data_IF_355492381292
#
_entry.id   IF_355492381292
#
_cell.length_a   1.000
_cell.length_b   1.000
_cell.length_c   1.000
_cell.angle_alpha   90.00
_cell.angle_beta   90.00
_cell.angle_gamma   90.00
#
_symmetry.space_group_name_H-M   'P 1'
#
loop_
_entity.id
_entity.type
_entity.pdbx_description
1 polymer ?
#
# COMPACT_ATOMS: atom_id res chain seq x y z
N UNK A 1 3.01 -23.71 -10.11
CA UNK A 1 4.36 -22.71 -9.93
C UNK A 1 4.05 -21.38 -9.21
N UNK A 2 4.89 -20.71 -8.79
CA UNK A 2 4.40 -19.09 -8.55
C UNK A 2 4.73 -18.26 -9.10
N UNK A 3 3.37 -17.40 -9.22
CA UNK A 3 3.28 -16.34 -10.71
C UNK A 3 2.88 -15.19 -9.79
N UNK A 4 4.42 -14.27 -9.93
CA UNK A 4 4.09 -12.62 -9.18
C UNK A 4 3.89 -12.24 -10.61
N UNK A 5 2.51 -11.32 -10.12
CA UNK A 5 1.82 -10.50 -11.30
C UNK A 5 1.43 -9.12 -11.69
N UNK A 6 2.01 -8.49 -12.37
CA UNK A 6 1.54 -6.58 -11.49
C UNK A 6 0.14 -6.23 -12.74
N UNK A 7 -0.29 -5.67 -11.65
CA UNK A 7 -1.52 -4.95 -11.99
C UNK A 7 -1.79 -4.08 -13.17
N UNK A 8 -0.74 -2.94 -12.87
CA UNK A 8 -1.74 -1.77 -14.17
C UNK A 8 -1.11 -2.20 -15.45
N UNK A 9 -1.70 -2.32 -16.34
CA UNK A 9 -0.94 -2.66 -17.56
C UNK A 9 -0.65 -4.36 -18.10
N UNK A 10 -1.05 -5.28 -17.16
CA UNK A 10 -1.03 -6.54 -16.95
C UNK A 10 -2.29 -6.96 -16.71
N UNK A 11 -3.37 -7.13 -15.90
CA UNK A 11 -4.23 -7.08 -15.65
C UNK A 11 -5.03 -6.21 -16.05
N UNK A 12 -5.14 -4.81 -16.15
CA UNK A 12 -5.89 -3.99 -16.03
C UNK A 12 -5.36 -2.63 -16.81
N UNK A 13 -5.96 -1.93 -17.40
CA UNK A 13 -5.48 -0.49 -17.62
C UNK A 13 -6.40 0.47 -17.42
N UNK A 14 -6.51 1.61 -16.43
CA UNK A 14 -7.36 2.35 -15.94
C UNK A 14 -8.55 1.72 -14.86
N UNK A 15 -10.09 1.20 -15.82
CA UNK A 15 -10.67 0.55 -15.15
C UNK A 15 -11.27 -0.78 -16.47
N UNK A 16 -10.96 -0.92 -17.10
CA UNK A 16 -10.85 -2.46 -18.22
C UNK A 16 -9.95 -2.88 -17.74
N UNK A 17 -10.72 -4.15 -18.20
CA UNK A 17 -9.65 -5.35 -17.77
C UNK A 17 -9.00 -5.65 -19.50
N UNK A 18 -7.43 -6.06 -19.25
CA UNK A 18 -6.72 -6.52 -20.16
C UNK A 18 -7.60 -7.94 -20.84
N UNK A 19 -7.79 -8.12 -21.85
CA UNK A 19 -8.74 -9.47 -22.65
C UNK A 19 -7.88 -10.64 -22.62
N UNK A 20 -8.55 -11.77 -21.94
CA UNK A 20 -8.04 -12.38 -22.40
C UNK A 20 -6.87 -12.81 -20.56
N UNK A 21 -6.34 -11.77 -20.03
CA UNK A 21 -5.91 -11.74 -18.80
C UNK A 21 -6.58 -12.57 -17.36
N UNK A 22 -7.93 -11.81 -17.11
CA UNK A 22 -8.88 -12.68 -15.95
C UNK A 22 -8.53 -14.25 -16.37
N UNK A 23 -9.50 -14.35 -16.96
CA UNK A 23 -9.70 -15.60 -17.81
C UNK A 23 -8.36 -16.72 -18.08
N UNK A 24 -6.86 -16.33 -17.83
CA UNK A 24 -5.90 -17.02 -18.04
C UNK A 24 -5.44 -17.39 -16.80
N UNK A 25 -5.64 -16.46 -15.60
CA UNK A 25 -5.85 -16.04 -14.62
C UNK A 25 -6.00 -17.09 -13.77
N UNK A 26 -7.40 -17.07 -13.78
CA UNK A 26 -8.58 -18.10 -13.37
C UNK A 26 -8.04 -19.58 -13.94
N UNK A 27 -7.50 -19.75 -15.14
CA UNK A 27 -7.51 -21.06 -15.56
C UNK A 27 -5.77 -22.16 -14.81
N UNK A 28 -4.87 -20.31 -14.32
CA UNK A 28 -3.56 -21.12 -13.96
C UNK A 28 -3.83 -21.39 -12.31
N UNK A 29 -4.83 -20.71 -11.43
CA UNK A 29 -5.28 -20.99 -10.35
C UNK A 29 -6.32 -22.42 -10.55
N UNK A 30 -6.56 -22.75 -11.36
CA UNK A 30 -7.25 -24.14 -11.50
C UNK A 30 -6.22 -25.49 -11.64
N UNK A 31 -5.34 -25.32 -12.48
CA UNK A 31 -3.90 -26.14 -12.81
C UNK A 31 -3.33 -26.01 -11.26
N UNK A 32 -3.40 -25.33 -10.19
CA UNK A 32 -3.03 -25.40 -8.92
C UNK A 32 -1.80 -24.37 -8.93
N UNK A 33 -1.42 -23.12 -9.56
CA UNK A 33 -0.58 -22.32 -9.48
C UNK A 33 -0.83 -21.19 -8.65
N UNK A 34 -0.15 -20.92 -7.64
CA UNK A 34 -0.23 -19.98 -6.86
C UNK A 34 -0.13 -18.70 -7.27
N UNK A 35 -1.33 -17.61 -7.55
CA UNK A 35 -1.13 -16.37 -7.77
C UNK A 35 -0.68 -15.18 -6.91
N UNK A 36 0.19 -14.23 -7.06
CA UNK A 36 0.73 -13.08 -6.12
C UNK A 36 0.21 -11.74 -7.28
N UNK A 37 -0.62 -11.03 -6.91
CA UNK A 37 -0.31 -10.07 -7.02
C UNK A 37 0.28 -8.67 -6.33
N UNK A 38 0.88 -8.35 -7.66
CA UNK A 38 1.97 -7.38 -6.76
C UNK A 38 1.64 -6.12 -7.84
N UNK A 39 1.55 -5.00 -7.02
CA UNK A 39 1.71 -3.70 -7.28
C UNK A 39 2.66 -2.35 -6.95
N UNK A 40 3.30 -1.76 -7.18
CA UNK A 40 4.17 -0.59 -6.82
C UNK A 40 3.22 1.05 -6.42
N UNK A 41 1.67 0.85 -6.66
CA UNK A 41 0.69 1.61 -6.11
C UNK A 41 0.25 1.17 -4.95
N UNK A 42 0.52 2.61 -4.00
CA UNK A 42 -0.10 2.21 -2.58
C UNK A 42 -0.93 3.35 -1.80
N UNK A 43 -2.21 3.54 -3.50
CA UNK A 43 -3.55 4.93 -3.19
C UNK A 43 -4.50 3.52 -2.78
N UNK A 44 -4.73 2.14 -3.19
CA UNK A 44 -5.63 1.90 -2.37
C UNK A 44 -5.15 0.59 -1.39
N UNK A 45 -6.18 0.58 -0.42
CA UNK A 45 -6.08 -0.91 0.32
C UNK A 45 -5.96 -2.30 -0.20
N UNK A 46 -5.48 -3.72 0.54
CA UNK A 46 -6.02 -4.69 -0.59
C UNK A 46 -7.11 -5.56 -0.75
N UNK A 47 -8.36 -4.44 0.45
CA UNK A 47 -9.64 -5.15 -0.18
C UNK A 47 -9.88 -4.26 -1.49
N UNK A 48 -9.97 -3.28 -1.94
CA UNK A 48 -9.93 -2.53 -2.84
C UNK A 48 -9.83 -3.10 -4.33
N UNK A 49 -8.42 -3.63 -4.26
CA UNK A 49 -7.73 -4.55 -5.22
C UNK A 49 -7.81 -5.55 -5.50
N UNK A 50 -8.83 -6.31 -4.01
CA UNK A 50 -9.47 -7.65 -4.01
C UNK A 50 -10.86 -7.25 -5.05
N UNK A 51 -11.68 -6.50 -4.46
CA UNK A 51 -12.75 -6.47 -4.58
C UNK A 51 -13.01 -6.25 -6.62
N UNK A 52 -11.82 -5.21 -6.84
CA UNK A 52 -11.38 -4.86 -8.31
C UNK A 52 -11.03 -6.21 -9.35
N UNK A 53 -10.16 -7.01 -8.91
CA UNK A 53 -10.21 -8.32 -9.26
C UNK A 53 -11.19 -9.18 -9.40
N UNK A 54 -11.74 -9.64 -8.32
CA UNK A 54 -13.04 -10.52 -8.47
C UNK A 54 -13.99 -9.61 -9.59
N UNK A 55 -14.48 -8.53 -9.62
CA UNK A 55 -15.07 -7.47 -10.28
C UNK A 55 -14.68 -7.83 -11.98
N UNK A 56 -13.28 -7.80 -12.12
CA UNK A 56 -12.99 -8.37 -13.53
C UNK A 56 -13.04 -10.02 -13.88
N UNK A 57 -13.42 -10.57 -12.55
CA UNK A 57 -13.50 -12.29 -12.93
C UNK A 57 -11.82 -12.89 -12.86
N UNK A 58 -10.84 -12.21 -12.50
CA UNK A 58 -9.75 -13.02 -11.89
C UNK A 58 -9.57 -13.23 -10.61
N UNK A 59 -8.93 -14.56 -10.01
CA UNK A 59 -9.19 -14.87 -8.68
C UNK A 59 -8.35 -14.03 -7.81
N UNK A 60 -9.09 -14.09 -6.79
CA UNK A 60 -8.16 -12.92 -5.63
C UNK A 60 -8.27 -13.36 -4.18
N UNK A 61 -7.27 -13.65 -3.55
CA UNK A 61 -7.44 -13.38 -1.84
C UNK A 61 -6.82 -12.25 -1.21
N UNK A 62 -7.24 -11.68 -0.23
CA UNK A 62 -6.08 -10.51 0.25
C UNK A 62 -4.71 -11.04 0.42
N UNK A 63 -4.68 -12.48 1.41
CA UNK A 63 -3.28 -12.43 1.61
C UNK A 63 -2.23 -12.81 0.17
N UNK A 64 -3.19 -12.57 -0.95
CA UNK A 64 -1.97 -12.72 -2.05
C UNK A 64 -2.24 -11.14 -2.91
N UNK A 65 -2.10 -10.26 -2.15
CA UNK A 65 -2.25 -8.91 -2.81
C UNK A 65 -1.34 -8.11 -1.83
N UNK A 66 -0.23 -7.84 -2.93
CA UNK A 66 1.18 -7.00 -2.30
C UNK A 66 1.35 -5.41 -2.84
N UNK A 67 0.70 -4.86 -2.21
CA UNK A 67 0.74 -3.25 -2.55
C UNK A 67 2.34 -2.69 -2.06
N UNK A 68 2.89 -1.66 -2.47
CA UNK A 68 4.04 -1.11 -2.18
C UNK A 68 3.54 -0.69 -0.30
N UNK A 69 2.45 0.07 -0.26
CA UNK A 69 1.71 0.05 0.89
C UNK A 69 1.82 -0.83 2.23
N UNK A 70 1.18 -1.88 1.89
CA UNK A 70 1.37 -3.01 2.65
C UNK A 70 3.12 -3.70 2.55
N UNK A 71 3.73 -3.70 1.59
CA UNK A 71 5.51 -3.90 1.43
C UNK A 71 5.74 -3.30 2.83
N UNK A 72 5.79 -1.76 2.53
CA UNK A 72 6.20 -0.84 3.61
C UNK A 72 5.65 -1.40 5.22
N UNK A 73 4.21 -1.44 4.86
CA UNK A 73 3.58 -1.60 6.73
C UNK A 73 4.61 -2.65 7.10
N UNK A 74 4.53 -4.26 6.55
CA UNK A 74 4.97 -5.00 6.72
C UNK A 74 6.63 -4.99 7.07
N UNK A 75 7.49 -4.47 6.35
CA UNK A 75 9.04 -3.94 6.58
C UNK A 75 9.33 -3.09 8.11
N UNK A 76 8.17 -2.28 7.90
CA UNK A 76 8.37 -1.49 9.45
C UNK A 76 7.67 -2.11 10.59
N UNK A 77 6.62 -3.08 10.56
CA UNK A 77 6.36 -3.64 11.42
C UNK A 77 7.36 -5.31 12.15
N UNK A 78 7.88 -5.36 11.16
CA UNK A 78 9.06 -6.49 11.19
C UNK A 78 10.29 -5.72 11.89
N UNK A 79 10.12 -4.58 12.16
CA UNK A 79 11.95 -3.53 12.67
C UNK A 79 12.31 -4.57 13.77
N UNK A 80 13.13 -4.21 14.45
CA UNK A 80 13.72 -4.81 15.58
C UNK A 80 12.93 -3.93 16.92
N UNK A 81 13.35 -2.69 16.30
CA UNK A 81 12.09 -1.43 17.10
C UNK A 81 10.92 -0.79 16.14
N UNK A 82 9.41 -1.45 16.06
CA UNK A 82 9.32 -1.12 15.26
C UNK A 82 8.46 0.51 15.55
N UNK A 83 8.12 1.45 15.15
CA UNK A 83 7.59 2.86 15.21
C UNK A 83 6.22 2.49 16.31
N UNK A 84 6.15 3.13 17.12
CA UNK A 84 4.71 3.55 18.07
C UNK A 84 4.30 4.36 16.94
N UNK A 85 4.72 5.23 16.52
CA UNK A 85 3.49 6.34 16.10
C UNK A 85 4.27 6.86 14.30
N UNK A 86 3.38 6.28 13.32
CA UNK A 86 4.05 6.82 12.15
C UNK A 86 2.58 8.02 11.67
N UNK A 87 3.67 9.32 11.13
CA UNK A 87 3.06 9.84 10.54
C UNK A 87 2.72 9.18 8.74
N UNK A 88 1.88 9.56 8.51
CA UNK A 88 1.28 9.31 7.19
C UNK A 88 0.97 10.57 6.61
N UNK A 89 1.99 10.52 5.05
CA UNK A 89 1.93 11.40 3.84
C UNK A 89 1.60 10.23 2.86
N UNK A 90 0.26 10.38 2.81
CA UNK A 90 -0.43 9.40 1.62
C UNK A 90 -1.59 8.99 1.74
N UNK A 91 -2.52 8.61 0.98
CA UNK A 91 -3.86 8.56 1.16
C UNK A 91 -4.24 7.15 2.27
N UNK A 92 -5.45 7.40 2.40
CA UNK A 92 -6.28 6.48 3.77
C UNK A 92 -5.95 4.63 3.03
N UNK A 93 -5.85 4.48 1.60
CA UNK A 93 -5.16 3.28 1.47
C UNK A 93 -4.03 2.62 2.45
N UNK A 94 -2.96 3.47 2.10
CA UNK A 94 -1.89 3.70 2.86
C UNK A 94 -1.59 3.33 4.39
N UNK A 95 -3.29 4.19 4.77
CA UNK A 95 -3.24 4.39 6.78
C UNK A 95 -3.56 2.86 7.19
N UNK A 96 -4.27 2.58 6.28
CA UNK A 96 -5.31 1.11 6.83
C UNK A 96 -4.06 -0.16 6.67
N UNK A 97 -3.19 0.06 5.58
CA UNK A 97 -2.16 -1.06 5.87
C UNK A 97 -0.91 -0.97 6.88
N UNK A 98 -1.07 0.21 7.36
CA UNK A 98 0.09 0.36 8.45
C UNK A 98 -0.93 0.15 10.12
N UNK A 99 -2.31 0.20 9.27
CA UNK A 99 -2.79 0.16 11.13
C UNK A 99 -3.59 -1.46 10.75
N UNK A 100 -3.47 -2.03 9.83
CA UNK A 100 -3.69 -4.03 9.43
C UNK A 100 -2.56 -4.45 10.52
N UNK A 101 -1.25 -3.89 10.53
CA UNK A 101 -0.07 -4.57 11.18
C UNK A 101 0.23 -4.10 12.65
N UNK A 102 -0.64 -3.34 13.06
CA UNK A 102 -0.65 -3.05 14.30
C UNK A 102 0.34 -1.93 14.43
N UNK A 103 0.53 -1.51 13.44
CA UNK A 103 1.30 0.29 13.78
C UNK A 103 0.35 1.60 13.76
N UNK A 104 0.77 2.24 14.94
CA UNK A 104 -0.18 3.55 15.35
C UNK A 104 0.25 4.42 14.38
N UNK A 105 -1.06 4.98 14.04
CA UNK A 105 -1.27 6.28 12.66
C UNK A 105 -1.47 7.78 12.96
N UNK A 106 -0.88 8.94 12.38
CA UNK A 106 -1.18 9.83 12.55
C UNK A 106 -1.42 10.62 11.24
N UNK A 107 -1.88 11.58 10.80
CA UNK A 107 -2.04 12.65 9.72
C UNK A 107 -0.88 13.59 9.30
N UNK A 108 -0.25 13.49 8.43
CA UNK A 108 0.63 14.29 8.28
C UNK A 108 -0.38 15.93 8.07
N UNK A 109 0.05 16.73 9.14
CA UNK A 109 -0.80 18.37 9.79
C UNK A 109 0.45 18.47 10.95
N UNK A 110 0.23 20.06 11.66
CA UNK A 110 0.53 20.00 12.39
C UNK A 110 -0.12 19.41 13.89
N UNK A 111 -1.06 18.90 13.77
CA UNK A 111 -1.71 18.68 14.92
C UNK A 111 -1.17 16.81 15.37
N UNK A 112 -0.63 15.87 14.04
CA UNK A 112 -0.11 14.96 14.20
C UNK A 112 0.91 15.11 14.13
N UNK A 113 1.81 16.02 14.04
CA UNK A 113 3.11 16.35 14.62
C UNK A 113 3.58 16.50 15.72
N UNK A 114 2.15 17.48 16.35
CA UNK A 114 2.42 17.71 18.31
C UNK A 114 2.64 15.96 18.74
N UNK A 115 1.59 15.09 18.28
CA UNK A 115 1.86 13.67 18.60
C UNK A 115 3.32 13.12 18.88
N UNK A 116 4.18 13.74 18.14
CA UNK A 116 5.46 13.09 18.13
C UNK A 116 5.77 12.23 17.93
N UNK A 117 5.27 12.07 16.14
CA UNK A 117 5.47 10.62 15.76
C UNK A 117 6.80 10.30 15.14
N UNK A 118 7.50 8.88 15.33
CA UNK A 118 8.66 8.32 15.73
C UNK A 118 9.00 7.83 13.85
N UNK A 119 8.01 7.34 12.95
CA UNK A 119 8.22 7.91 11.76
C UNK A 119 7.00 8.16 11.11
N UNK A 120 8.12 8.29 9.75
CA UNK A 120 6.79 8.82 8.71
C UNK A 120 6.66 8.29 7.32
N UNK A 121 5.53 7.51 6.92
CA UNK A 121 6.00 6.76 5.79
C UNK A 121 5.29 7.67 4.79
N UNK A 122 5.43 8.04 3.27
CA UNK A 122 5.28 8.73 2.26
C UNK A 122 4.50 7.79 1.01
N UNK A 123 3.73 8.18 0.57
CA UNK A 123 2.80 7.13 -0.68
C UNK A 123 2.33 7.97 -1.98
N UNK A 124 1.27 7.52 -2.41
CA UNK A 124 1.17 8.19 -3.11
C UNK A 124 -0.07 9.38 -2.77
N UNK A 125 -0.11 11.00 -2.84
CA UNK A 125 -0.77 11.44 -2.28
C UNK A 125 -1.54 12.34 -3.18
N UNK A 126 -3.13 13.03 -3.73
CA UNK A 126 -3.51 13.62 -3.89
C UNK A 126 -4.06 15.03 -3.41
N UNK A 127 -3.71 14.94 -2.05
CA UNK A 127 -3.84 16.43 -1.50
C UNK A 127 -2.59 16.99 -0.60
N UNK A 128 -1.70 16.78 -1.58
CA UNK A 128 -0.26 17.56 -1.84
C UNK A 128 -0.52 19.22 -1.08
N UNK A 129 -0.27 19.84 -0.12
CA UNK A 129 0.11 20.86 0.00
C UNK A 129 1.19 21.54 0.80
N UNK A 130 1.43 22.48 0.58
CA UNK A 130 2.55 23.16 1.08
C UNK A 130 2.30 23.14 2.51
N UNK A 131 1.70 22.77 3.43
CA UNK A 131 1.57 22.58 4.78
C UNK A 131 2.05 21.54 4.92
N UNK A 132 1.36 20.17 4.20
CA UNK A 132 1.79 18.81 4.31
C UNK A 132 3.07 18.53 4.35
N UNK A 133 3.63 19.10 3.34
CA UNK A 133 5.05 18.91 2.91
C UNK A 133 5.79 19.93 3.72
N UNK A 134 5.64 20.94 4.04
CA UNK A 134 6.36 21.70 5.39
C UNK A 134 6.60 20.49 6.88
N UNK A 135 4.98 20.23 7.52
CA UNK A 135 5.14 19.19 8.42
C UNK A 135 6.11 18.00 8.26
N UNK A 136 5.98 17.22 6.84
CA UNK A 136 6.55 16.13 6.95
C UNK A 136 8.26 16.69 6.72
N UNK A 137 8.67 17.57 6.04
CA UNK A 137 9.95 17.96 6.37
C UNK A 137 10.95 18.24 7.14
N UNK A 138 9.79 18.81 8.44
CA UNK A 138 9.84 19.07 10.02
C UNK A 138 10.24 17.63 11.03
N UNK A 139 9.14 16.90 10.55
CA UNK A 139 9.03 15.36 11.11
C UNK A 139 10.91 14.72 10.94
N UNK A 140 10.75 14.37 9.66
CA UNK A 140 12.20 13.82 8.80
C UNK A 140 13.42 14.79 9.12
N UNK A 141 13.32 15.97 10.03
CA UNK A 141 14.50 16.69 10.13
C UNK A 141 15.05 16.42 11.88
N UNK A 142 13.43 16.37 12.04
CA UNK A 142 13.56 16.02 13.86
C UNK A 142 14.29 14.92 13.97
N UNK A 143 14.38 13.72 13.23
CA UNK A 143 14.96 12.35 13.85
C UNK A 143 14.13 11.19 13.03
N UNK A 144 12.76 11.57 12.76
CA UNK A 144 11.91 10.67 12.53
C UNK A 144 12.52 9.85 11.65
N UNK A 145 12.04 8.42 11.71
CA UNK A 145 12.27 7.35 10.41
C UNK A 145 11.50 7.61 9.61
N UNK A 146 12.30 8.13 7.89
CA UNK A 146 11.75 8.13 7.04
C UNK A 146 11.47 6.21 6.41
N UNK A 147 10.44 6.45 5.51
CA UNK A 147 10.07 5.47 4.29
C UNK A 147 9.54 5.64 3.26
N UNK A 148 9.72 5.32 2.19
CA UNK A 148 8.79 5.84 0.96
C UNK A 148 8.12 4.34 0.58
N UNK A 149 7.19 4.67 -0.14
CA UNK A 149 6.50 3.23 -0.77
C UNK A 149 6.75 2.50 -1.93
N UNK A 150 7.73 3.61 -2.64
CA UNK A 150 8.63 3.37 -4.20
C UNK A 150 8.66 4.98 -4.39
#
# INVERSE_FOLDING_TARGET
MLLLVDLDGVVYRGTEKIPGMPELLTQRAADGDIIVYVTNNSRWHRTEYQARLEGMGAPASLERILTSGRGTALALAGMSQPPRLTMVFGGEGLRRELEDVGLGTVECSYEGMAQDPDAIVTGVDFDLSFERLSVASMVVRGGAYFAATN
#
